data_IF_052873030996
#
_entry.id   IF_052873030996
#
_cell.length_a   1.000
_cell.length_b   1.000
_cell.length_c   1.000
_cell.angle_alpha   90.00
_cell.angle_beta   90.00
_cell.angle_gamma   90.00
#
_symmetry.space_group_name_H-M   'P 1'
#
loop_
_entity.id
_entity.type
_entity.pdbx_description
1 polymer ?
#
# COMPACT_ATOMS: atom_id res chain seq x y z
N UNK A 1 -30.05 -28.44 -56.70
CA UNK A 1 -29.90 -27.31 -55.39
C UNK A 1 -29.46 -27.57 -54.51
N UNK A 2 -28.16 -27.49 -53.87
CA UNK A 2 -27.93 -27.73 -51.88
C UNK A 2 -26.95 -27.03 -51.95
N UNK A 3 -26.95 -25.93 -51.60
CA UNK A 3 -26.29 -25.29 -50.91
C UNK A 3 -26.04 -25.30 -49.21
N UNK A 4 -24.91 -25.88 -49.02
CA UNK A 4 -24.92 -26.21 -47.67
C UNK A 4 -24.15 -25.23 -46.96
N UNK A 5 -25.03 -23.87 -46.15
CA UNK A 5 -24.06 -23.15 -45.06
C UNK A 5 -23.75 -23.47 -43.98
N UNK A 6 -22.77 -23.92 -43.93
CA UNK A 6 -22.07 -23.58 -42.70
C UNK A 6 -22.12 -22.08 -41.87
N UNK A 7 -22.78 -22.11 -41.12
CA UNK A 7 -23.17 -20.97 -40.04
C UNK A 7 -21.66 -21.15 -38.89
N UNK A 8 -21.00 -20.52 -39.05
CA UNK A 8 -19.30 -20.24 -38.25
C UNK A 8 -20.11 -19.40 -37.14
N UNK A 9 -20.63 -20.35 -36.21
CA UNK A 9 -21.05 -19.11 -34.69
C UNK A 9 -19.77 -18.57 -34.35
N UNK A 10 -19.34 -17.40 -34.30
CA UNK A 10 -18.83 -16.54 -33.81
C UNK A 10 -19.13 -16.48 -32.40
N UNK A 11 -18.45 -16.65 -32.00
CA UNK A 11 -18.76 -16.80 -30.16
C UNK A 11 -18.05 -15.41 -30.01
N UNK A 12 -18.59 -14.17 -29.64
CA UNK A 12 -18.43 -13.23 -29.45
C UNK A 12 -17.88 -13.21 -27.65
N UNK A 13 -16.67 -12.85 -27.41
CA UNK A 13 -16.01 -13.22 -26.40
C UNK A 13 -16.75 -11.56 -25.35
N UNK A 14 -18.07 -12.05 -24.65
CA UNK A 14 -18.08 -10.43 -23.48
C UNK A 14 -17.02 -10.37 -22.89
N UNK A 15 -16.73 -9.01 -23.05
CA UNK A 15 -15.54 -8.55 -21.70
C UNK A 15 -16.61 -8.26 -20.92
N UNK A 16 -16.70 -8.84 -19.34
CA UNK A 16 -16.78 -8.80 -18.79
C UNK A 16 -16.41 -7.51 -17.96
N UNK A 17 -16.43 -6.65 -17.54
CA UNK A 17 -16.13 -5.46 -17.00
C UNK A 17 -15.88 -5.65 -15.49
N UNK A 18 -14.97 -6.46 -15.03
CA UNK A 18 -14.96 -6.30 -13.74
C UNK A 18 -14.75 -4.96 -12.69
N UNK A 19 -15.98 -5.10 -12.02
CA UNK A 19 -16.40 -3.81 -11.03
C UNK A 19 -15.59 -3.72 -10.25
N UNK A 20 -14.49 -2.80 -10.23
CA UNK A 20 -14.08 -2.09 -8.75
C UNK A 20 -14.83 -2.15 -7.90
N UNK A 21 -14.85 -3.00 -6.97
CA UNK A 21 -15.81 -3.20 -5.42
C UNK A 21 -15.32 -1.95 -4.73
N UNK A 22 -13.92 -1.25 -5.25
CA UNK A 22 -13.90 -0.14 -4.11
C UNK A 22 -13.32 0.96 -4.18
N UNK A 23 -13.85 2.00 -3.91
CA UNK A 23 -12.81 3.33 -4.60
C UNK A 23 -11.57 3.47 -3.86
N UNK A 24 -10.54 3.08 -3.04
CA UNK A 24 -9.60 2.89 -2.66
C UNK A 24 -8.68 2.39 -3.60
N UNK A 25 -7.89 3.77 -3.76
CA UNK A 25 -6.23 3.43 -5.18
C UNK A 25 -5.32 2.97 -4.44
N UNK A 26 -4.39 2.28 -4.85
CA UNK A 26 -2.88 2.56 -4.81
C UNK A 26 -2.89 3.50 -4.13
N UNK A 27 -2.34 4.60 -5.47
CA UNK A 27 -2.08 5.79 -6.00
C UNK A 27 -2.28 6.79 -5.44
N UNK A 28 -3.37 6.71 -3.74
CA UNK A 28 -3.81 7.59 -3.36
C UNK A 28 -3.86 7.38 -1.92
N UNK A 29 -4.87 6.44 -1.46
CA UNK A 29 -4.83 5.86 -0.09
C UNK A 29 -3.76 4.95 0.31
N UNK A 30 -3.50 4.22 -0.36
CA UNK A 30 -2.14 3.24 0.45
C UNK A 30 -0.85 3.30 0.23
N UNK A 31 -0.23 3.96 -0.82
CA UNK A 31 0.86 4.73 -1.08
C UNK A 31 1.32 5.44 -0.10
N UNK A 32 0.19 6.43 0.69
CA UNK A 32 0.36 7.24 1.80
C UNK A 32 0.58 6.07 3.10
N UNK A 33 -0.59 5.29 3.23
CA UNK A 33 0.08 4.60 4.31
C UNK A 33 1.12 3.99 4.34
N UNK A 34 1.79 3.31 3.29
CA UNK A 34 3.25 2.38 3.04
C UNK A 34 4.18 3.33 4.05
N UNK A 35 3.81 4.79 3.34
CA UNK A 35 4.93 5.91 3.15
C UNK A 35 4.78 6.02 4.77
N UNK A 36 4.00 6.25 5.48
CA UNK A 36 3.99 6.49 6.93
C UNK A 36 4.36 5.00 7.95
N UNK A 37 4.25 3.86 7.58
CA UNK A 37 3.87 2.75 8.54
C UNK A 37 4.95 1.85 8.24
N UNK A 38 5.20 1.35 6.52
CA UNK A 38 6.04 0.14 6.30
C UNK A 38 7.18 0.20 5.55
N UNK A 39 7.01 1.42 4.42
CA UNK A 39 8.43 1.65 3.74
C UNK A 39 9.47 2.29 4.94
N UNK A 40 9.42 2.52 5.82
CA UNK A 40 10.50 2.32 6.82
C UNK A 40 11.64 1.43 7.30
N UNK A 41 10.94 -0.01 7.03
CA UNK A 41 11.71 -1.14 6.99
C UNK A 41 11.45 -2.20 5.85
N UNK A 42 10.53 -1.94 5.28
CA UNK A 42 9.98 -2.71 3.58
C UNK A 42 10.67 -2.07 2.62
N UNK A 43 11.81 -1.66 2.59
CA UNK A 43 12.29 -1.18 1.55
C UNK A 43 13.53 -1.86 0.59
N UNK A 44 14.13 -1.84 -0.26
CA UNK A 44 14.72 -2.41 -1.12
C UNK A 44 16.33 -1.98 -0.04
N UNK A 45 16.85 -3.43 -0.28
CA UNK A 45 18.15 -3.59 0.61
C UNK A 45 17.57 -3.48 2.03
N UNK A 46 16.25 -3.04 2.64
CA UNK A 46 16.07 -3.20 3.77
C UNK A 46 16.31 -4.25 4.94
N UNK A 47 15.39 -4.43 6.20
CA UNK A 47 15.54 -5.57 7.19
C UNK A 47 14.66 -6.74 7.16
N UNK A 48 14.12 -5.95 5.55
CA UNK A 48 12.26 -6.87 5.05
C UNK A 48 12.26 -7.01 3.69
N UNK A 49 11.20 -7.24 3.56
CA UNK A 49 10.78 -7.16 1.74
C UNK A 49 10.67 -6.27 1.50
N UNK A 50 10.57 -5.57 0.40
CA UNK A 50 10.56 -4.48 -0.15
C UNK A 50 8.77 -4.10 -0.86
N UNK A 51 8.49 -3.35 -0.28
CA UNK A 51 6.98 -2.47 -0.75
C UNK A 51 6.86 -1.26 -1.07
N UNK A 52 8.13 -0.95 -2.05
CA UNK A 52 8.53 0.94 -2.56
C UNK A 52 7.13 0.84 -3.73
N UNK A 53 7.63 -0.25 -4.84
CA UNK A 53 6.28 -0.28 -5.72
C UNK A 53 5.29 -0.97 -5.57
N UNK A 54 4.11 0.10 -6.81
CA UNK A 54 2.94 -1.50 -6.61
C UNK A 54 2.75 -2.46 -7.09
N UNK A 55 3.44 -3.39 -7.33
CA UNK A 55 4.15 -4.26 -8.17
C UNK A 55 4.42 -5.20 -6.78
N UNK A 56 5.76 -4.94 -6.05
CA UNK A 56 6.29 -5.47 -4.70
C UNK A 56 4.77 -5.57 -3.48
N UNK A 57 4.37 -4.35 -3.82
CA UNK A 57 3.15 -4.45 -2.74
C UNK A 57 1.74 -5.40 -3.20
N UNK A 58 1.74 -5.42 -4.62
CA UNK A 58 0.09 -6.07 -4.73
C UNK A 58 0.74 -8.12 -4.89
N UNK A 59 1.97 -8.14 -5.17
CA UNK A 59 2.53 -9.52 -4.56
C UNK A 59 2.47 -9.91 -3.13
N UNK A 60 2.58 -8.91 -2.21
CA UNK A 60 2.46 -9.42 -0.93
C UNK A 60 1.06 -8.72 -0.34
N UNK A 61 -0.05 -8.46 -0.86
CA UNK A 61 -1.21 -7.91 -0.45
C UNK A 61 -2.00 -9.05 0.60
N UNK A 62 -2.00 -9.96 0.02
CA UNK A 62 -2.86 -11.08 0.97
C UNK A 62 -1.99 -11.20 2.60
N UNK A 63 -0.83 -11.38 2.72
CA UNK A 63 0.32 -11.73 3.74
C UNK A 63 0.12 -9.95 4.45
N UNK A 64 0.19 -9.06 3.82
CA UNK A 64 0.05 -7.27 4.53
C UNK A 64 -1.55 -7.22 4.78
N UNK A 65 -2.34 -7.60 4.31
CA UNK A 65 -3.66 -8.01 4.81
C UNK A 65 -4.08 -8.61 5.93
N UNK A 66 -3.39 -9.84 6.15
CA UNK A 66 -3.51 -11.12 7.52
C UNK A 66 -2.62 -10.40 8.06
N UNK A 67 -1.26 -9.72 8.03
CA UNK A 67 -0.27 -9.33 9.35
C UNK A 67 -1.20 -8.05 9.79
N UNK A 68 -2.09 -7.36 9.18
CA UNK A 68 -2.56 -5.82 9.52
C UNK A 68 -3.81 -6.13 10.42
N UNK A 69 -4.41 -6.22 10.07
CA UNK A 69 -5.48 -7.63 10.52
C UNK A 69 -5.22 -8.17 12.15
N UNK A 70 -4.30 -9.11 11.90
CA UNK A 70 -3.80 -9.36 13.48
C UNK A 70 -2.73 -8.67 14.37
N UNK A 71 -3.10 -7.70 13.92
CA UNK A 71 -1.95 -6.51 14.56
C UNK A 71 -0.42 -6.31 14.61
N UNK A 72 -0.15 -7.39 13.90
CA UNK A 72 1.56 -7.76 13.40
C UNK A 72 2.36 -6.77 13.18
N UNK A 73 1.35 -6.20 12.28
CA UNK A 73 2.43 -5.12 11.85
C UNK A 73 0.91 -3.56 11.61
N UNK A 74 2.08 -2.53 11.79
CA UNK A 74 3.60 -2.55 12.21
C UNK A 74 3.85 -2.72 13.50
N UNK A 75 4.84 -3.65 13.74
CA UNK A 75 5.45 -4.06 15.17
C UNK A 75 5.16 -2.77 16.07
N UNK A 76 4.66 -2.45 17.12
CA UNK A 76 4.58 -1.74 17.99
C UNK A 76 4.07 -2.09 19.20
N UNK A 77 4.97 -1.84 20.77
CA UNK A 77 4.36 -2.39 21.71
C UNK A 77 3.79 -1.58 22.36
N UNK A 78 3.35 -0.46 22.35
CA UNK A 78 3.06 0.20 23.02
C UNK A 78 1.32 -0.15 23.16
N UNK A 79 0.47 0.02 24.22
CA UNK A 79 -1.05 -0.55 24.39
C UNK A 79 -1.84 0.72 24.03
N UNK A 80 -2.82 0.45 23.37
CA UNK A 80 -3.81 2.03 22.38
C UNK A 80 -4.31 2.26 24.21
N UNK A 81 -4.44 3.55 24.48
CA UNK A 81 -5.03 4.09 25.24
C UNK A 81 -4.35 4.67 26.75
N UNK A 82 -2.96 4.98 26.72
CA UNK A 82 -2.19 4.92 27.84
C UNK A 82 -1.77 6.12 27.48
N UNK A 83 -1.62 6.86 26.66
CA UNK A 83 -1.13 8.46 26.11
C UNK A 83 -1.12 8.61 24.74
N UNK A 84 -0.56 9.37 24.43
CA UNK A 84 0.03 9.78 22.98
C UNK A 84 1.58 9.63 22.90
N UNK A 85 1.65 8.64 22.26
CA UNK A 85 3.62 8.54 22.01
C UNK A 85 3.73 9.82 20.87
N UNK A 86 4.55 10.05 20.66
CA UNK A 86 5.88 10.62 19.37
C UNK A 86 5.74 10.34 18.42
N UNK A 87 6.11 8.99 18.56
CA UNK A 87 6.98 8.05 17.21
C UNK A 87 5.53 6.80 17.49
N UNK A 88 3.86 7.16 17.70
CA UNK A 88 2.86 5.68 17.75
C UNK A 88 3.29 5.65 16.05
N UNK A 89 3.41 4.75 15.82
CA UNK A 89 2.99 3.34 14.15
C UNK A 89 2.20 2.64 14.24
N UNK A 90 0.92 2.93 15.41
CA UNK A 90 0.05 2.30 14.81
C UNK A 90 -0.94 2.92 13.91
N UNK A 91 -1.45 1.68 13.12
CA UNK A 91 -2.53 2.15 12.40
C UNK A 91 -3.76 2.89 12.61
N UNK A 92 -4.32 3.50 12.23
CA UNK A 92 -5.46 4.20 12.79
C UNK A 92 -6.93 2.58 11.81
N UNK A 93 -7.84 2.42 12.47
CA UNK A 93 -9.28 1.37 12.05
C UNK A 93 -9.29 1.77 10.57
N UNK A 94 -9.17 3.29 10.20
CA UNK A 94 -9.11 3.82 9.08
C UNK A 94 -8.42 3.42 8.05
N UNK A 95 -7.19 3.43 8.25
CA UNK A 95 -5.80 2.65 7.43
C UNK A 95 -5.85 1.36 7.31
N UNK A 96 -6.24 0.84 8.65
CA UNK A 96 -6.46 -0.33 8.27
C UNK A 96 -7.76 -1.22 7.63
N UNK A 97 -8.77 -0.40 7.47
CA UNK A 97 -9.90 -1.05 6.65
C UNK A 97 -9.09 -0.05 5.25
N UNK A 98 -8.49 0.76 4.63
CA UNK A 98 -8.52 1.19 3.45
C UNK A 98 -7.35 -0.04 2.81
N UNK A 99 -6.23 -0.44 3.66
CA UNK A 99 -5.40 -1.83 3.04
C UNK A 99 -6.74 -3.38 3.01
N UNK A 100 -7.37 -3.66 4.14
CA UNK A 100 -7.76 -4.46 3.72
C UNK A 100 -9.31 -4.28 2.17
N UNK A 101 -9.61 -3.45 2.06
CA UNK A 101 -10.83 -2.90 1.05
C UNK A 101 -10.11 -3.01 -0.08
N UNK A 102 -8.59 -2.33 -0.39
CA UNK A 102 -8.08 -2.64 -1.53
C UNK A 102 -7.59 -3.57 -1.84
N UNK A 103 -6.87 -4.81 -0.90
CA UNK A 103 -6.13 -6.05 -0.81
C UNK A 103 -7.36 -6.81 -1.65
N UNK A 104 -8.87 -6.34 -0.82
CA UNK A 104 -9.87 -7.44 -1.73
C UNK A 104 -10.51 -6.67 -2.49
N UNK A 105 -10.71 -5.37 -3.20
CA UNK A 105 -11.19 -5.00 -4.44
C UNK A 105 -9.93 -5.20 -5.66
N UNK A 106 -9.51 -6.20 -5.25
CA UNK A 106 -7.95 -6.60 -6.22
C UNK A 106 -7.18 -5.64 -6.87
N UNK A 107 -7.05 -4.63 -5.74
CA UNK A 107 -5.66 -3.91 -5.62
C UNK A 107 -5.76 -3.02 -7.02
N UNK A 108 -6.77 -2.10 -6.61
CA UNK A 108 -6.81 -0.92 -7.97
C UNK A 108 -6.07 0.22 -8.26
N UNK A 109 -5.44 0.78 -9.21
CA UNK A 109 -4.48 1.45 -8.96
C UNK A 109 -5.27 2.58 -10.38
N UNK A 110 -4.63 3.89 -10.57
CA UNK A 110 -4.62 4.41 -11.76
C UNK A 110 -3.54 4.26 -12.59
N UNK A 111 -3.50 4.42 -13.69
CA UNK A 111 -2.60 4.24 -14.77
C UNK A 111 -0.89 4.78 -14.86
N UNK A 112 -0.98 5.76 -13.48
CA UNK A 112 0.74 6.57 -13.32
C UNK A 112 1.48 5.27 -12.94
N UNK A 113 2.71 6.08 -13.13
CA UNK A 113 3.68 5.52 -12.21
C UNK A 113 3.81 6.05 -11.04
N UNK A 114 3.57 5.26 -9.81
CA UNK A 114 3.26 5.79 -8.51
C UNK A 114 4.38 5.19 -7.96
N UNK A 115 5.10 6.32 -7.18
CA UNK A 115 6.68 6.03 -6.25
C UNK A 115 6.25 5.96 -4.53
N UNK A 116 6.71 5.22 -3.52
CA UNK A 116 6.70 5.68 -2.65
C UNK A 116 7.56 6.92 -2.57
N UNK A 117 7.93 7.45 -0.99
CA UNK A 117 8.54 8.45 -0.91
C UNK A 117 9.84 8.12 -0.90
N UNK A 118 10.08 6.75 -1.34
CA UNK A 118 11.29 6.31 -0.94
C UNK A 118 12.12 6.60 -2.61
N UNK A 119 13.15 7.38 -2.57
CA UNK A 119 13.94 6.97 -3.73
C UNK A 119 15.18 6.21 -4.22
N UNK A 120 14.66 5.96 -5.17
CA UNK A 120 15.38 5.02 -5.76
C UNK A 120 16.83 5.05 -5.55
N UNK A 121 17.31 3.39 -5.55
CA UNK A 121 18.68 3.30 -5.26
C UNK A 121 19.79 4.06 -6.61
N UNK A 122 19.12 5.00 -7.50
CA UNK A 122 19.55 5.56 -8.61
C UNK A 122 18.95 7.26 -8.29
N UNK A 123 18.32 7.52 -7.55
CA UNK A 123 18.17 9.37 -7.44
C UNK A 123 18.82 9.68 -6.57
N UNK A 124 18.59 10.70 -6.97
CA UNK A 124 19.51 11.72 -6.55
C UNK A 124 19.26 12.30 -4.60
N UNK A 125 20.21 11.79 -3.02
CA UNK A 125 19.98 11.66 -2.63
C UNK A 125 19.41 13.10 -1.84
N UNK A 126 18.17 13.04 -1.17
CA UNK A 126 17.51 14.26 -0.45
C UNK A 126 18.69 14.86 0.14
N UNK A 127 18.44 16.48 0.20
CA UNK A 127 19.20 17.11 0.93
C UNK A 127 18.80 16.91 2.15
N UNK A 128 20.25 17.20 3.37
CA UNK A 128 20.21 16.32 4.80
C UNK A 128 18.95 17.08 5.55
N UNK A 129 18.39 16.76 6.34
CA UNK A 129 17.57 17.32 6.99
C UNK A 129 18.93 18.03 8.74
N UNK A 130 18.63 19.55 8.75
CA UNK A 130 19.07 19.41 9.80
C UNK A 130 18.44 20.26 10.95
N UNK A 131 18.47 19.44 11.64
CA UNK A 131 18.12 19.16 12.77
C UNK A 131 18.36 20.64 13.84
N UNK A 132 17.65 21.67 14.68
CA UNK A 132 18.26 22.00 15.51
C UNK A 132 17.57 22.17 16.69
N UNK A 133 18.44 21.40 18.20
CA UNK A 133 17.82 21.43 19.08
C UNK A 133 16.49 22.82 19.56
N UNK A 134 15.46 22.29 19.77
CA UNK A 134 14.71 23.12 20.60
C UNK A 134 14.34 22.78 22.24
N UNK A 135 15.22 23.44 23.11
CA UNK A 135 15.14 23.18 24.87
C UNK A 135 13.79 23.71 25.02
N UNK A 136 13.24 24.31 24.41
CA UNK A 136 11.70 24.94 25.14
C UNK A 136 10.42 23.88 24.65
N UNK A 137 10.67 23.10 24.06
CA UNK A 137 9.24 22.09 23.83
C UNK A 137 10.21 20.58 24.14
N UNK A 138 9.96 20.28 26.12
CA UNK A 138 10.04 18.96 26.33
C UNK A 138 8.91 17.80 25.66
N UNK A 139 9.24 16.58 25.17
CA UNK A 139 8.15 15.95 24.60
C UNK A 139 9.14 14.47 25.05
N UNK A 140 8.40 13.97 25.88
CA UNK A 140 8.46 12.64 26.61
C UNK A 140 8.20 11.57 25.27
N UNK A 141 9.67 11.04 24.92
CA UNK A 141 9.46 9.58 23.94
C UNK A 141 9.93 8.35 24.47
#
# INVERSE_FOLDING_TARGET
MLVATAILMFCVRAFSHETLTTTVLFDREIVRILNKHCVMCHVENGPSFPLETYEQTWLQGRKIRADVIARHMPPWPAVPGYGQFVNDNSLTLRETQFIISWVEGLGPRNSGTVFTNVVDSSGRPRAAVRAKADFGHWQLG
#
